data_IF_980361000891
#
_entry.id   IF_980361000891
#
_cell.length_a   1.000
_cell.length_b   1.000
_cell.length_c   1.000
_cell.angle_alpha   90.00
_cell.angle_beta   90.00
_cell.angle_gamma   90.00
#
_symmetry.space_group_name_H-M   'P 1'
#
loop_
_entity.id
_entity.type
_entity.pdbx_description
1 polymer ?
#
# COMPACT_ATOMS: atom_id res chain seq x y z
N UNK A 1 -5.48 25.04 3.53
CA UNK A 1 -4.50 23.80 3.87
C UNK A 1 -4.15 24.85 5.45
N UNK A 2 -3.96 23.86 6.06
CA UNK A 2 -3.38 24.54 7.77
C UNK A 2 -2.18 24.75 7.37
N UNK A 3 -1.79 26.03 7.65
CA UNK A 3 -0.24 27.11 8.03
C UNK A 3 0.68 26.25 8.82
N UNK A 4 0.28 25.64 9.67
CA UNK A 4 1.40 24.81 10.78
C UNK A 4 1.78 24.03 10.57
N UNK A 5 1.98 22.99 9.39
CA UNK A 5 2.93 22.00 8.61
C UNK A 5 3.46 21.61 7.27
N UNK A 6 3.51 23.36 6.69
CA UNK A 6 4.30 23.56 5.76
C UNK A 6 5.46 23.61 5.63
N UNK A 7 6.64 23.41 6.70
CA UNK A 7 7.62 23.25 6.90
C UNK A 7 8.29 21.71 6.91
N UNK A 8 7.48 21.28 7.63
CA UNK A 8 8.13 19.55 7.27
C UNK A 8 7.49 18.81 6.46
N UNK A 9 6.26 19.47 5.27
CA UNK A 9 6.37 19.14 3.44
C UNK A 9 7.30 19.36 2.98
N UNK A 10 7.74 20.81 3.55
CA UNK A 10 9.13 21.14 2.57
C UNK A 10 10.50 20.56 3.02
N UNK A 11 10.66 20.42 4.51
CA UNK A 11 11.68 19.04 4.56
C UNK A 11 11.60 17.66 4.42
N UNK A 12 10.92 16.99 4.06
CA UNK A 12 10.15 16.00 3.64
C UNK A 12 10.36 15.68 2.34
N UNK A 13 10.15 17.19 1.35
CA UNK A 13 10.29 16.98 0.36
C UNK A 13 11.87 17.49 -0.50
N UNK A 14 12.82 17.86 0.01
CA UNK A 14 13.70 18.14 0.66
C UNK A 14 14.84 16.49 0.33
N UNK A 15 14.61 16.08 1.50
CA UNK A 15 15.04 14.53 1.50
C UNK A 15 14.72 13.85 0.41
N UNK A 16 13.68 13.47 -0.61
CA UNK A 16 13.14 12.95 -1.63
C UNK A 16 13.90 13.38 -2.62
N UNK A 17 14.47 14.57 -2.60
CA UNK A 17 15.42 14.72 -3.56
C UNK A 17 16.61 14.27 -3.67
N UNK A 18 16.81 13.93 -2.33
CA UNK A 18 18.61 13.36 -2.44
C UNK A 18 18.54 11.66 -2.44
N UNK A 19 16.84 10.87 -2.68
CA UNK A 19 17.11 9.91 -3.21
C UNK A 19 17.59 9.36 -4.32
N UNK A 20 17.80 8.21 -4.29
CA UNK A 20 18.39 7.40 -5.35
C UNK A 20 17.34 7.37 -6.12
N UNK A 21 17.41 7.19 -7.41
CA UNK A 21 16.61 7.65 -9.28
C UNK A 21 15.83 6.11 -8.97
N UNK A 22 15.96 4.99 -8.80
CA UNK A 22 15.28 3.88 -8.38
C UNK A 22 13.95 4.00 -7.80
N UNK A 23 14.39 4.56 -6.58
CA UNK A 23 13.63 5.10 -5.31
C UNK A 23 12.32 5.99 -5.80
N UNK A 24 13.07 7.07 -6.42
CA UNK A 24 12.21 8.03 -7.55
C UNK A 24 11.57 7.45 -8.14
N UNK A 25 11.73 6.80 -9.41
CA UNK A 25 10.67 6.20 -10.30
C UNK A 25 9.69 5.13 -9.55
N UNK A 26 9.94 4.43 -8.14
CA UNK A 26 8.45 4.02 -7.94
C UNK A 26 7.73 5.20 -6.99
N UNK A 27 8.47 5.62 -6.29
CA UNK A 27 7.59 6.61 -5.84
C UNK A 27 7.03 7.70 -6.74
N UNK A 28 7.33 7.75 -8.23
CA UNK A 28 6.38 8.57 -9.13
C UNK A 28 5.34 7.53 -9.61
N UNK A 29 5.46 6.73 -9.72
CA UNK A 29 4.34 5.28 -10.19
C UNK A 29 3.42 5.15 -8.72
N UNK A 30 3.94 5.29 -7.58
CA UNK A 30 2.85 5.67 -6.20
C UNK A 30 2.27 6.92 -6.24
N UNK A 31 2.81 7.91 -6.60
CA UNK A 31 2.15 9.12 -6.26
C UNK A 31 1.39 9.53 -7.29
N UNK A 32 1.03 9.27 -8.13
CA UNK A 32 0.24 9.64 -9.91
C UNK A 32 -0.23 10.41 -9.98
N UNK A 33 0.64 11.93 -10.06
CA UNK A 33 0.86 13.10 -10.54
C UNK A 33 0.36 13.69 -8.90
N UNK A 34 0.33 13.21 -7.71
CA UNK A 34 -0.25 13.88 -6.46
C UNK A 34 1.43 13.28 -5.09
N UNK A 35 2.34 14.17 -5.70
CA UNK A 35 3.57 13.72 -4.83
C UNK A 35 3.54 14.26 -3.10
N UNK A 36 2.67 15.78 -3.07
CA UNK A 36 2.59 16.51 -1.62
C UNK A 36 1.78 15.49 -1.19
N UNK A 37 0.80 15.24 -1.75
CA UNK A 37 -0.35 14.56 -0.62
C UNK A 37 0.07 13.12 -0.39
N UNK A 38 0.66 12.52 -1.19
CA UNK A 38 1.46 11.28 -0.76
C UNK A 38 2.09 11.25 0.28
N UNK A 39 3.14 12.72 0.43
CA UNK A 39 4.35 12.71 1.57
C UNK A 39 2.91 13.21 2.84
N UNK A 40 1.87 13.55 2.51
CA UNK A 40 1.28 14.02 3.80
C UNK A 40 0.59 12.71 4.60
N UNK A 41 0.40 11.84 3.27
CA UNK A 41 -0.17 10.17 3.95
C UNK A 41 0.65 10.26 4.67
N UNK A 42 2.32 9.81 4.69
CA UNK A 42 3.00 9.35 5.66
C UNK A 42 3.82 10.45 6.37
N UNK A 43 3.07 11.75 6.77
CA UNK A 43 3.55 12.37 7.56
C UNK A 43 2.50 12.34 8.63
N UNK A 44 1.38 11.82 8.24
CA UNK A 44 -0.06 11.95 9.09
C UNK A 44 0.05 10.56 9.66
N UNK A 45 0.43 9.92 9.34
CA UNK A 45 0.80 8.12 9.79
C UNK A 45 1.77 8.17 10.82
N UNK A 46 2.44 8.82 10.88
CA UNK A 46 3.49 9.19 11.79
C UNK A 46 4.19 10.28 12.52
N UNK A 47 2.71 11.02 12.79
CA UNK A 47 2.75 12.31 13.55
C UNK A 47 3.17 13.62 13.28
N UNK A 48 3.08 13.64 11.99
CA UNK A 48 4.33 14.92 11.09
C UNK A 48 5.57 14.53 11.87
N UNK A 49 6.43 13.78 12.06
CA UNK A 49 7.67 13.45 12.49
C UNK A 49 8.46 13.28 11.27
N UNK A 50 9.27 13.77 10.77
CA UNK A 50 9.53 13.89 8.91
C UNK A 50 10.36 12.71 9.04
N UNK A 51 11.45 12.34 10.38
CA UNK A 51 12.30 11.35 10.04
C UNK A 51 11.65 10.11 9.82
N UNK A 52 10.41 9.59 10.69
CA UNK A 52 10.13 8.65 10.50
C UNK A 52 9.51 8.14 9.36
N UNK A 53 8.52 9.63 9.12
CA UNK A 53 7.98 9.34 7.50
C UNK A 53 8.86 9.25 6.62
N UNK A 54 10.01 9.86 6.32
CA UNK A 54 10.97 9.52 5.36
C UNK A 54 11.29 7.99 5.37
N UNK A 55 11.43 7.47 7.08
CA UNK A 55 11.86 6.16 6.74
C UNK A 55 10.88 5.45 6.09
N UNK A 56 9.61 5.36 6.88
CA UNK A 56 8.05 4.32 6.30
C UNK A 56 8.01 4.50 4.81
N UNK A 57 8.46 5.62 4.43
CA UNK A 57 8.72 6.00 2.63
C UNK A 57 9.24 5.12 2.21
N UNK A 58 10.29 4.73 2.41
CA UNK A 58 11.58 4.26 1.65
C UNK A 58 11.50 3.28 1.92
N UNK A 59 11.14 2.62 3.40
CA UNK A 59 10.78 1.38 3.69
C UNK A 59 9.57 0.24 2.28
N UNK A 60 8.56 1.44 2.12
CA UNK A 60 7.79 1.43 1.42
C UNK A 60 7.97 0.98 -0.33
N UNK A 61 8.85 2.34 -0.45
CA UNK A 61 9.66 1.95 -2.18
C UNK A 61 10.50 0.65 -2.59
N UNK A 62 11.53 0.59 -1.55
CA UNK A 62 12.54 -0.78 -0.92
C UNK A 62 10.99 -1.92 -1.31
N UNK A 63 10.49 -1.94 -1.00
CA UNK A 63 9.19 -3.21 -0.69
C UNK A 63 8.83 -3.42 -1.85
N UNK A 64 8.12 -2.17 -2.46
CA UNK A 64 7.52 -2.08 -4.10
C UNK A 64 8.80 -2.33 -4.91
N UNK A 65 9.87 -2.25 -4.82
CA UNK A 65 11.23 -2.93 -5.77
C UNK A 65 11.31 -3.64 -6.23
N UNK A 66 11.26 -4.64 -4.22
CA UNK A 66 11.72 -5.93 -4.04
C UNK A 66 10.28 -7.24 -4.64
N UNK A 67 9.29 -6.27 -4.97
CA UNK A 67 8.27 -7.31 -5.13
C UNK A 67 7.56 -6.84 -6.45
N UNK A 68 8.38 -5.98 -7.01
CA UNK A 68 7.96 -5.62 -8.65
C UNK A 68 6.27 -5.24 -8.97
N UNK A 69 6.05 -4.58 -7.65
CA UNK A 69 4.34 -4.13 -7.39
C UNK A 69 4.18 -2.94 -8.60
N UNK A 70 5.35 -1.96 -9.33
CA UNK A 70 4.62 -1.42 -10.63
C UNK A 70 4.82 -2.27 -11.94
N UNK A 71 4.99 -3.37 -11.61
CA UNK A 71 4.56 -4.15 -12.83
C UNK A 71 3.88 -5.46 -12.37
N UNK A 72 3.11 -5.19 -11.19
CA UNK A 72 2.10 -6.41 -10.76
C UNK A 72 1.02 -6.75 -11.89
N UNK A 73 0.54 -5.73 -12.93
CA UNK A 73 -0.91 -5.93 -13.49
C UNK A 73 -0.03 -6.06 -15.10
N UNK A 74 1.28 -6.02 -15.42
CA UNK A 74 1.53 -6.39 -16.64
C UNK A 74 1.72 -7.92 -16.73
N UNK A 75 1.57 -8.40 -15.85
CA UNK A 75 1.27 -10.00 -15.54
C UNK A 75 -0.05 -10.76 -15.97
N UNK A 76 -0.20 -11.42 -17.10
CA UNK A 76 -1.79 -11.85 -16.64
C UNK A 76 -1.93 -12.58 -15.46
N UNK A 77 -3.06 -13.02 -15.18
CA UNK A 77 -3.35 -13.97 -13.80
C UNK A 77 -4.17 -15.13 -14.69
N UNK A 78 -3.67 -16.13 -14.20
CA UNK A 78 -4.13 -17.26 -14.35
C UNK A 78 -5.26 -17.25 -14.45
N UNK A 79 -6.23 -17.82 -15.14
CA UNK A 79 -7.83 -18.26 -15.29
C UNK A 79 -8.11 -19.25 -13.54
N UNK A 80 -7.46 -19.92 -13.88
CA UNK A 80 -8.01 -20.99 -12.51
C UNK A 80 -7.54 -20.54 -11.18
N UNK A 81 -6.48 -19.77 -11.32
CA UNK A 81 -6.08 -19.26 -9.78
C UNK A 81 -6.71 -18.09 -9.38
N UNK A 82 -7.53 -17.05 -10.73
CA UNK A 82 -8.18 -16.19 -10.02
C UNK A 82 -9.33 -16.83 -9.77
N UNK A 83 -9.88 -17.70 -10.38
CA UNK A 83 -11.46 -18.23 -9.91
C UNK A 83 -11.31 -19.13 -8.75
N UNK A 84 -10.17 -19.32 -8.32
CA UNK A 84 -9.98 -19.91 -6.99
C UNK A 84 -9.66 -18.74 -6.01
N UNK A 85 -9.25 -17.58 -5.98
CA UNK A 85 -9.69 -16.66 -5.17
C UNK A 85 -11.01 -16.19 -5.20
N UNK A 86 -11.58 -16.10 -6.37
CA UNK A 86 -12.97 -15.52 -6.02
C UNK A 86 -13.79 -16.67 -5.85
N UNK A 87 -13.69 -17.53 -5.94
CA UNK A 87 -14.09 -18.46 -4.79
C UNK A 87 -14.17 -19.05 -3.18
N UNK A 88 -12.58 -18.32 -2.94
CA UNK A 88 -12.40 -18.47 -1.29
C UNK A 88 -12.31 -17.46 -0.52
N UNK A 89 -12.00 -16.40 -1.44
CA UNK A 89 -11.74 -15.23 -0.46
C UNK A 89 -12.88 -14.02 -1.35
N UNK A 90 -14.27 -13.78 -0.22
CA UNK A 90 -15.33 -12.88 -0.91
C UNK A 90 -15.02 -11.26 -0.62
N UNK A 91 -14.08 -11.37 -1.23
CA UNK A 91 -13.50 -9.51 -1.13
C UNK A 91 -14.54 -8.91 -3.00
N UNK A 92 -14.90 -7.50 -2.58
CA UNK A 92 -15.42 -7.14 -3.86
C UNK A 92 -15.47 -5.46 -3.30
N UNK A 93 -15.12 -4.41 -4.50
CA UNK A 93 -15.79 -3.51 -4.22
C UNK A 93 -17.66 -3.29 -4.79
N UNK A 94 -18.01 -2.62 -3.57
CA UNK A 94 -19.46 -2.26 -3.38
C UNK A 94 -19.83 -1.27 -3.91
N UNK A 95 -19.34 -0.40 -4.56
CA UNK A 95 -19.63 0.94 -4.90
C UNK A 95 -19.46 1.85 -4.33
N UNK A 96 -19.89 3.32 -3.48
CA UNK A 96 -19.37 4.30 -2.74
C UNK A 96 -19.76 4.70 -1.57
N UNK A 97 -19.16 5.07 -0.58
CA UNK A 97 -20.58 5.69 0.50
C UNK A 97 -21.15 7.11 0.01
N UNK A 98 -21.44 7.42 1.09
CA UNK A 98 -22.23 8.71 0.71
C UNK A 98 -21.56 9.60 0.63
N UNK A 99 -20.16 9.97 1.34
CA UNK A 99 -19.24 10.91 1.11
C UNK A 99 -18.30 10.79 -0.37
N UNK A 100 -18.80 9.55 -0.87
CA UNK A 100 -18.01 9.53 -1.67
C UNK A 100 -17.04 8.28 -1.97
N UNK A 101 -16.55 8.09 -0.61
CA UNK A 101 -15.13 6.66 -0.31
C UNK A 101 -15.52 4.93 -1.08
N UNK A 102 -14.52 4.50 -1.65
CA UNK A 102 -14.78 3.57 -2.07
C UNK A 102 -15.01 2.29 -1.29
N UNK A 103 -16.32 1.57 -1.13
CA UNK A 103 -16.88 0.49 -0.37
C UNK A 103 -15.97 -0.92 -0.92
N UNK A 104 -15.64 -1.41 0.21
CA UNK A 104 -14.73 -2.94 -0.26
C UNK A 104 -15.77 -3.84 0.96
N UNK A 105 -16.22 -4.58 0.63
CA UNK A 105 -17.03 -5.53 1.63
C UNK A 105 -16.02 -6.52 1.24
N UNK A 106 -15.94 -7.72 2.53
CA UNK A 106 -15.07 -8.69 3.08
C UNK A 106 -16.03 -9.89 3.73
N UNK A 107 -16.29 -10.80 3.25
CA UNK A 107 -16.87 -11.94 4.05
C UNK A 107 -15.61 -12.70 4.68
N UNK A 108 -15.26 -12.33 5.66
CA UNK A 108 -14.40 -13.52 6.16
C UNK A 108 -15.25 -14.72 7.16
N UNK A 109 -15.92 -14.55 7.61
CA UNK A 109 -17.04 -16.41 8.09
C UNK A 109 -17.12 -17.10 6.81
N UNK A 110 -17.57 -16.55 5.92
CA UNK A 110 -17.21 -17.40 4.78
C UNK A 110 -16.37 -17.84 3.40
N UNK A 111 -14.95 -17.11 3.85
CA UNK A 111 -13.48 -17.19 3.05
C UNK A 111 -12.77 -18.19 3.89
N UNK A 112 -12.45 -19.14 2.75
CA UNK A 112 -11.79 -20.28 2.94
C UNK A 112 -10.43 -19.99 2.74
N UNK A 113 -8.91 -20.10 3.13
CA UNK A 113 -7.62 -19.92 3.01
C UNK A 113 -7.02 -21.29 2.76
N UNK A 114 -8.01 -22.50 2.71
CA UNK A 114 -7.31 -23.65 2.20
C UNK A 114 -6.54 -23.91 0.82
N UNK A 115 -7.28 -23.59 0.45
CA UNK A 115 -7.10 -23.19 -1.12
C UNK A 115 -6.10 -21.70 -1.71
N UNK A 116 -5.71 -21.29 -0.69
CA UNK A 116 -4.68 -20.25 -1.01
C UNK A 116 -3.10 -20.76 -0.78
N UNK A 117 -2.62 -21.20 -1.63
CA UNK A 117 -0.98 -21.22 -1.69
C UNK A 117 -0.11 -19.99 -1.14
N UNK A 118 0.53 -19.97 -0.79
CA UNK A 118 1.79 -18.89 0.19
C UNK A 118 1.78 -17.96 -0.74
N UNK A 119 1.90 -18.45 -2.20
CA UNK A 119 2.22 -17.12 -3.23
C UNK A 119 0.78 -16.30 -3.50
N UNK A 120 -0.06 -16.86 -3.01
CA UNK A 120 -1.19 -16.10 -3.18
C UNK A 120 -2.05 -14.99 -2.10
N UNK A 121 -1.73 -15.44 -0.64
CA UNK A 121 -1.45 -14.07 0.20
C UNK A 121 -0.72 -13.35 -0.17
N UNK A 122 0.42 -13.43 -0.98
CA UNK A 122 1.31 -12.50 -1.27
C UNK A 122 0.34 -11.73 -2.69
N UNK A 123 -0.26 -12.37 -3.41
CA UNK A 123 -1.06 -11.00 -4.20
C UNK A 123 -2.03 -10.26 -3.53
N UNK A 124 -2.31 -11.21 -2.30
CA UNK A 124 -3.66 -10.19 -1.87
C UNK A 124 -3.22 -9.03 -1.35
N UNK A 125 -1.95 -9.71 -0.24
CA UNK A 125 -1.13 -8.16 0.33
C UNK A 125 -0.72 -7.35 -0.83
N UNK A 126 -0.84 -7.19 -1.38
CA UNK A 126 -0.21 -6.69 -2.92
C UNK A 126 -0.84 -6.07 -3.69
N UNK A 127 -1.93 -6.45 -3.75
CA UNK A 127 -3.63 -5.93 -4.93
C UNK A 127 -4.34 -4.70 -3.64
N UNK A 128 -4.61 -5.11 -2.46
CA UNK A 128 -5.58 -5.12 -1.60
C UNK A 128 -5.03 -3.65 -0.94
N UNK A 129 -3.58 -3.13 -1.45
CA UNK A 129 -3.04 -2.09 -0.76
C UNK A 129 -2.89 -2.31 1.04
N UNK A 130 -2.39 -3.42 1.16
CA UNK A 130 -1.68 -3.93 2.21
C UNK A 130 -0.13 -3.18 2.06
N UNK A 131 0.02 -2.10 2.23
CA UNK A 131 1.35 -1.21 2.20
C UNK A 131 1.74 -1.41 3.84
N UNK A 132 3.29 -1.45 3.61
CA UNK A 132 3.63 -1.65 4.77
C UNK A 132 3.49 -0.73 6.49
N UNK A 133 2.08 0.27 5.93
CA UNK A 133 1.15 0.41 7.09
C UNK A 133 0.91 -1.24 8.34
N UNK A 134 0.61 -2.20 7.40
CA UNK A 134 0.40 -3.36 8.08
C UNK A 134 1.51 -4.59 8.48
N UNK A 135 3.21 -4.30 7.73
CA UNK A 135 3.92 -5.07 8.57
C UNK A 135 4.14 -4.90 9.63
N UNK A 136 3.60 -3.49 10.56
CA UNK A 136 3.56 -3.29 11.79
C UNK A 136 2.13 -4.42 12.61
N UNK A 137 0.80 -4.82 11.65
CA UNK A 137 0.02 -5.79 12.08
C UNK A 137 0.55 -7.38 12.24
N UNK A 138 1.62 -7.33 11.06
CA UNK A 138 2.49 -8.75 11.04
C UNK A 138 3.18 -8.65 11.98
N UNK A 139 3.79 -8.05 12.19
CA UNK A 139 4.54 -8.30 13.64
C UNK A 139 3.94 -8.41 14.77
N UNK A 140 2.61 -8.08 15.17
CA UNK A 140 1.74 -8.12 16.34
C UNK A 140 1.74 -9.98 16.23
N UNK A 141 1.27 -10.38 15.21
CA UNK A 141 0.72 -12.37 14.67
C UNK A 141 2.11 -12.87 15.40
N UNK A 142 3.42 -11.98 14.50
CA UNK A 142 4.44 -13.26 14.73
C UNK A 142 5.05 -13.53 16.14
N UNK A 143 3.96 -12.51 17.29
CA UNK A 143 4.53 -12.85 18.94
C UNK A 143 3.37 -13.35 19.59
N UNK A 144 2.24 -13.93 18.89
CA UNK A 144 1.10 -14.59 19.53
C UNK A 144 1.24 -16.05 19.14
#
# INVERSE_FOLDING_TARGET
MSTAHQEEIRQFQALMEDVDDTLKHTFKNMHQGYPTETLIRFLKARDWNVQKAHKMLIDCLQWRIQNEIDNILAKPIPIDLYRDIRDSQLVGLSGYSKEGHPVIAVGVGHSTYDKASVRFLWLLHHVFGFSPMCSMIAKIWSNI
#
